data_IF_678345041981
#
_entry.id   IF_678345041981
#
_cell.length_a   1.000
_cell.length_b   1.000
_cell.length_c   1.000
_cell.angle_alpha   90.00
_cell.angle_beta   90.00
_cell.angle_gamma   90.00
#
_symmetry.space_group_name_H-M   'P 1'
#
loop_
_entity.id
_entity.type
_entity.pdbx_description
1 polymer ?
#
# COMPACT_ATOMS: atom_id res chain seq x y z
N UNK A 1 42.71 -30.03 -29.64
CA UNK A 1 42.70 -30.70 -28.31
C UNK A 1 42.38 -29.33 -27.12
N UNK A 2 43.80 -28.64 -27.60
CA UNK A 2 43.91 -27.50 -26.58
C UNK A 2 43.52 -26.34 -26.80
N UNK A 3 42.83 -25.76 -28.15
CA UNK A 3 41.64 -24.86 -28.65
C UNK A 3 40.20 -24.58 -27.99
N UNK A 4 39.90 -26.02 -27.94
CA UNK A 4 38.29 -26.57 -27.36
C UNK A 4 38.62 -26.39 -26.24
N UNK A 5 39.75 -26.56 -25.03
CA UNK A 5 39.63 -26.29 -23.49
C UNK A 5 39.90 -25.34 -23.05
N UNK A 6 40.56 -24.48 -24.15
CA UNK A 6 40.43 -23.03 -23.60
C UNK A 6 39.21 -21.90 -24.39
N UNK A 7 38.31 -22.41 -25.08
CA UNK A 7 37.13 -22.11 -25.53
C UNK A 7 35.99 -22.51 -24.50
N UNK A 8 36.04 -23.47 -24.03
CA UNK A 8 35.36 -23.54 -22.66
C UNK A 8 35.62 -23.19 -21.37
N UNK A 9 36.84 -23.16 -21.18
CA UNK A 9 37.48 -22.57 -19.89
C UNK A 9 36.82 -20.29 -19.90
N UNK A 10 36.56 -20.23 -21.16
CA UNK A 10 36.50 -18.76 -21.64
C UNK A 10 35.00 -18.76 -21.39
N UNK A 11 34.06 -19.72 -21.66
CA UNK A 11 32.75 -19.64 -21.62
C UNK A 11 32.31 -19.99 -20.44
N UNK A 12 32.62 -20.58 -19.85
CA UNK A 12 32.58 -20.60 -18.32
C UNK A 12 32.96 -19.53 -17.18
N UNK A 13 33.99 -18.71 -17.42
CA UNK A 13 34.05 -17.81 -16.85
C UNK A 13 33.36 -16.54 -17.18
N UNK A 14 32.79 -16.46 -18.25
CA UNK A 14 31.75 -15.42 -18.90
C UNK A 14 30.28 -15.67 -18.21
N UNK A 15 29.99 -17.06 -18.28
CA UNK A 15 28.84 -17.61 -17.37
C UNK A 15 28.77 -17.21 -16.11
N UNK A 16 30.04 -17.18 -15.31
CA UNK A 16 29.84 -16.92 -13.64
C UNK A 16 30.28 -15.41 -13.39
N UNK A 17 30.51 -14.56 -14.46
CA UNK A 17 30.46 -13.12 -14.49
C UNK A 17 29.27 -13.16 -14.82
N UNK A 18 28.32 -12.89 -15.69
CA UNK A 18 27.25 -12.87 -15.82
C UNK A 18 26.38 -12.86 -14.47
N UNK A 19 25.95 -14.35 -14.28
CA UNK A 19 25.47 -14.85 -13.25
C UNK A 19 25.91 -14.00 -11.93
N UNK A 20 27.13 -13.32 -11.63
CA UNK A 20 27.41 -12.34 -10.27
C UNK A 20 26.96 -11.18 -10.94
N UNK A 21 27.18 -10.39 -12.13
CA UNK A 21 26.80 -9.18 -12.11
C UNK A 21 24.92 -9.19 -11.96
N UNK A 22 24.37 -9.94 -12.48
CA UNK A 22 22.72 -10.15 -12.72
C UNK A 22 22.75 -10.31 -10.71
N UNK A 23 23.24 -11.35 -10.36
CA UNK A 23 22.84 -11.33 -8.81
C UNK A 23 23.23 -10.18 -7.93
N UNK A 24 23.86 -9.24 -8.13
CA UNK A 24 24.64 -8.18 -7.42
C UNK A 24 23.54 -7.24 -7.94
N UNK A 25 23.15 -6.98 -9.36
CA UNK A 25 22.22 -6.19 -9.76
C UNK A 25 20.38 -6.62 -8.90
N UNK A 26 20.13 -7.40 -8.81
CA UNK A 26 19.19 -7.98 -8.35
C UNK A 26 19.22 -7.49 -6.99
N UNK A 27 20.17 -8.19 -5.82
CA UNK A 27 19.98 -7.56 -4.75
C UNK A 27 19.93 -6.28 -4.44
N UNK A 28 20.62 -5.18 -4.83
CA UNK A 28 20.20 -3.94 -5.25
C UNK A 28 18.93 -3.10 -5.10
N UNK A 29 17.99 -3.82 -6.24
CA UNK A 29 16.71 -3.48 -6.31
C UNK A 29 16.10 -4.06 -4.91
N UNK A 30 16.40 -5.22 -4.61
CA UNK A 30 15.71 -5.97 -3.09
C UNK A 30 15.83 -5.22 -2.16
N UNK A 31 17.32 -4.55 -1.75
CA UNK A 31 17.27 -4.01 -0.54
C UNK A 31 16.83 -2.54 -0.77
N UNK A 32 16.56 -1.81 -1.82
CA UNK A 32 15.50 -0.50 -1.89
C UNK A 32 14.14 -0.65 -1.90
N UNK A 33 13.76 -2.25 -2.10
CA UNK A 33 12.19 -2.14 -1.64
C UNK A 33 12.40 -3.05 -0.18
N UNK A 34 12.91 -3.42 0.26
CA UNK A 34 13.00 -3.84 1.69
C UNK A 34 13.11 -2.29 2.44
N UNK A 35 13.75 -1.58 2.04
CA UNK A 35 13.97 -0.53 2.34
C UNK A 35 12.50 0.53 2.92
N UNK A 36 12.26 0.48 1.96
CA UNK A 36 10.86 1.34 1.32
C UNK A 36 9.64 0.31 2.28
N UNK A 37 9.44 -0.67 2.04
CA UNK A 37 8.66 -1.76 3.13
C UNK A 37 8.94 -0.95 4.58
N UNK A 38 10.07 -1.34 5.18
CA UNK A 38 10.55 -1.03 6.34
C UNK A 38 9.84 0.48 7.14
N UNK A 39 10.45 1.35 6.18
CA UNK A 39 9.85 2.59 6.40
C UNK A 39 8.53 3.12 5.72
N UNK A 40 7.40 2.47 5.61
CA UNK A 40 6.38 2.23 5.49
C UNK A 40 5.87 1.54 6.75
N UNK A 41 6.03 0.60 7.32
CA UNK A 41 5.94 -0.28 8.42
C UNK A 41 6.00 0.53 9.13
N UNK A 42 7.09 1.01 9.36
CA UNK A 42 7.55 2.06 11.12
C UNK A 42 6.25 3.42 10.77
N UNK A 43 6.31 3.59 10.07
CA UNK A 43 5.07 5.21 9.66
C UNK A 43 3.67 4.32 10.23
N UNK A 44 3.42 3.37 9.88
CA UNK A 44 2.04 2.37 10.24
C UNK A 44 2.10 2.59 11.62
N UNK A 45 3.26 1.84 12.26
CA UNK A 45 3.18 1.57 13.50
C UNK A 45 3.22 3.11 14.39
N UNK A 46 3.63 4.00 13.96
CA UNK A 46 3.80 5.31 14.35
C UNK A 46 2.09 5.55 14.39
N UNK A 47 1.93 5.57 13.08
CA UNK A 47 -0.09 5.77 13.41
C UNK A 47 -0.65 4.76 14.31
N UNK A 48 -0.57 4.12 14.48
CA UNK A 48 -0.89 2.64 15.24
C UNK A 48 -1.10 3.19 16.49
N UNK A 49 0.15 3.95 16.98
CA UNK A 49 0.24 4.93 18.43
C UNK A 49 -1.32 5.32 18.02
N UNK A 50 -1.38 6.42 17.51
CA UNK A 50 -2.07 7.76 17.57
C UNK A 50 -3.64 7.22 17.36
N UNK A 51 -4.13 6.32 16.60
CA UNK A 51 -5.55 5.05 17.05
C UNK A 51 -6.05 5.40 17.83
N UNK A 52 -7.62 5.42 18.31
CA UNK A 52 -8.43 6.24 18.87
C UNK A 52 -8.39 7.05 19.80
N UNK A 53 -6.50 7.92 19.48
CA UNK A 53 -6.45 9.23 20.44
C UNK A 53 -7.19 10.47 19.19
N UNK A 54 -6.47 10.68 17.94
CA UNK A 54 -6.78 11.78 17.17
C UNK A 54 -7.75 10.59 15.99
N UNK A 55 -8.14 9.67 15.85
CA UNK A 55 -8.89 9.15 14.65
C UNK A 55 -8.58 7.48 15.01
N UNK A 56 -9.66 6.62 14.12
CA UNK A 56 -9.27 5.49 13.51
C UNK A 56 -8.54 5.23 12.43
N UNK A 57 -7.50 4.49 12.77
CA UNK A 57 -6.25 4.11 11.62
C UNK A 57 -7.50 3.03 10.85
N UNK A 58 -6.87 2.95 9.18
CA UNK A 58 -7.91 2.24 8.45
C UNK A 58 -6.99 2.20 6.98
N UNK A 59 -6.85 0.77 6.19
CA UNK A 59 -6.79 0.47 5.20
C UNK A 59 -7.13 0.61 4.18
N UNK A 60 -7.42 1.06 3.15
CA UNK A 60 -8.57 1.48 1.97
C UNK A 60 -7.86 0.57 1.01
N UNK A 61 -8.89 -0.66 1.14
CA UNK A 61 -8.53 -1.73 0.57
C UNK A 61 -8.79 -1.39 -1.15
N UNK A 62 -9.83 -1.35 -1.31
CA UNK A 62 -10.40 -0.77 -2.37
C UNK A 62 -11.13 0.62 -2.62
N UNK A 63 -10.84 1.07 -4.17
CA UNK A 63 -11.86 2.08 -4.75
C UNK A 63 -12.52 1.26 -5.44
N UNK A 64 -13.76 1.47 -5.40
CA UNK A 64 -15.10 0.84 -6.30
C UNK A 64 -15.43 1.50 -7.25
N UNK A 65 -15.95 3.01 -6.64
CA UNK A 65 -16.62 3.83 -7.69
C UNK A 65 -16.11 5.51 -7.01
N UNK A 66 -15.78 6.30 -8.11
CA UNK A 66 -15.03 7.51 -8.56
C UNK A 66 -16.27 8.69 -8.96
N UNK A 67 -16.66 9.81 -8.61
CA UNK A 67 -17.68 10.67 -8.59
C UNK A 67 -17.08 12.39 -9.03
N UNK A 68 -17.59 12.85 -9.15
CA UNK A 68 -17.05 13.92 -8.98
C UNK A 68 -16.83 14.74 -7.61
N UNK A 69 -17.88 14.69 -6.90
CA UNK A 69 -18.13 15.03 -5.13
C UNK A 69 -17.17 14.04 -4.37
N UNK A 70 -16.46 13.18 -4.78
CA UNK A 70 -15.95 11.75 -4.04
C UNK A 70 -15.96 10.45 -4.61
N UNK A 71 -15.36 9.33 -3.71
CA UNK A 71 -15.29 8.20 -4.01
C UNK A 71 -15.40 7.39 -3.07
N UNK A 72 -16.18 6.07 -3.57
CA UNK A 72 -16.77 5.66 -2.39
C UNK A 72 -15.57 4.15 -2.88
N UNK A 73 -14.76 3.49 -1.44
CA UNK A 73 -14.05 2.41 -1.15
C UNK A 73 -14.32 1.88 -0.02
N UNK A 74 -13.52 0.47 -0.47
CA UNK A 74 -13.94 -0.56 1.08
C UNK A 74 -12.46 -0.25 2.45
N UNK A 75 -12.72 0.30 2.98
CA UNK A 75 -11.72 0.33 4.26
C UNK A 75 -12.19 -0.57 5.39
N UNK A 76 -10.10 -1.15 5.72
CA UNK A 76 -10.39 -2.16 6.64
C UNK A 76 -9.56 -1.73 7.86
N UNK A 77 -10.20 -1.52 8.70
CA UNK A 77 -10.21 -1.30 9.92
C UNK A 77 -8.79 -1.86 10.81
N UNK A 78 -7.75 -1.47 10.91
CA UNK A 78 -6.49 -2.28 11.42
C UNK A 78 -6.80 -2.30 12.93
N UNK A 79 -7.62 -1.86 13.99
CA UNK A 79 -7.94 -2.24 14.71
C UNK A 79 -8.40 -3.73 15.18
N UNK A 80 -9.24 -3.86 14.16
CA UNK A 80 -10.51 -5.21 14.01
C UNK A 80 -10.55 -5.75 13.09
N UNK A 81 -9.94 -5.65 12.10
CA UNK A 81 -9.91 -6.16 10.60
C UNK A 81 -11.21 -5.81 9.69
N UNK A 82 -12.05 -5.13 10.28
CA UNK A 82 -13.68 -5.19 9.78
C UNK A 82 -13.35 -4.29 8.85
N UNK A 83 -14.18 -5.13 7.81
CA UNK A 83 -14.31 -4.29 6.00
C UNK A 83 -15.78 -3.49 6.51
N UNK A 84 -15.35 -2.01 5.99
CA UNK A 84 -16.73 -1.34 5.80
C UNK A 84 -16.75 -0.34 4.55
N UNK A 85 -17.64 -0.32 4.24
CA UNK A 85 -18.14 0.90 2.95
C UNK A 85 -18.20 2.16 3.50
N UNK A 86 -16.84 2.90 3.07
CA UNK A 86 -16.71 4.16 3.13
C UNK A 86 -16.83 5.25 2.00
N UNK A 87 -17.70 6.61 2.13
CA UNK A 87 -17.72 7.62 1.14
C UNK A 87 -16.72 8.60 1.85
N UNK A 88 -15.96 8.82 0.56
CA UNK A 88 -14.68 10.04 0.76
C UNK A 88 -15.61 11.30 0.22
N UNK A 89 -16.23 12.01 0.81
CA UNK A 89 -16.68 14.13 0.33
C UNK A 89 -15.49 14.44 -0.13
N UNK A 90 -15.23 15.10 -0.93
CA UNK A 90 -14.39 15.97 -1.65
C UNK A 90 -13.01 15.47 -2.00
N UNK A 91 -12.91 14.20 -2.11
CA UNK A 91 -11.79 13.57 -2.24
C UNK A 91 -12.00 12.28 -3.55
N UNK A 92 -12.09 12.56 -4.99
CA UNK A 92 -12.40 11.71 -5.55
C UNK A 92 -11.31 11.11 -5.88
N UNK A 93 -9.80 11.05 -6.33
CA UNK A 93 -8.98 10.81 -6.63
C UNK A 93 -7.73 10.23 -5.12
N UNK A 94 -8.34 9.54 -4.28
CA UNK A 94 -8.42 8.58 -3.18
C UNK A 94 -7.64 7.92 -3.39
N UNK A 95 -6.32 7.16 -2.83
CA UNK A 95 -5.62 5.62 -3.69
C UNK A 95 -5.62 4.83 -2.76
N UNK A 96 -6.15 3.84 -3.88
CA UNK A 96 -6.42 2.18 -2.80
C UNK A 96 -5.11 1.80 -2.68
N UNK A 97 -4.82 1.10 -1.61
CA UNK A 97 -3.71 0.50 -0.96
C UNK A 97 -2.58 1.44 -0.31
N UNK A 98 -3.13 2.57 0.79
CA UNK A 98 -2.73 3.27 1.60
C UNK A 98 -3.72 3.30 2.65
N UNK A 99 -2.42 3.68 4.08
CA UNK A 99 -3.17 3.77 5.32
C UNK A 99 -3.55 4.98 5.41
N UNK A 100 -4.93 5.22 6.22
CA UNK A 100 -5.17 6.53 6.78
C UNK A 100 -5.30 6.70 8.01
N UNK A 101 -5.01 7.72 8.64
CA UNK A 101 -6.07 8.25 10.54
C UNK A 101 -7.31 8.60 9.62
N UNK A 102 -8.10 8.30 10.23
CA UNK A 102 -9.69 8.75 9.86
C UNK A 102 -10.43 9.34 11.10
N UNK A 103 -11.27 10.31 10.79
CA UNK A 103 -12.18 10.99 11.75
C UNK A 103 -13.43 10.90 10.93
N UNK A 104 -14.30 11.01 11.31
CA UNK A 104 -15.82 10.65 10.63
C UNK A 104 -17.12 10.20 11.23
N UNK A 105 -18.11 9.56 10.83
CA UNK A 105 -19.42 9.35 11.05
C UNK A 105 -19.99 7.70 10.08
N UNK A 106 -20.00 6.86 10.95
CA UNK A 106 -21.07 5.44 10.26
C UNK A 106 -22.67 6.42 10.04
N UNK A 107 -23.10 6.32 9.00
CA UNK A 107 -24.33 6.35 8.28
C UNK A 107 -25.25 5.63 7.26
N UNK A 108 -26.14 5.54 6.76
CA UNK A 108 -27.07 5.14 6.31
C UNK A 108 -26.40 5.25 4.67
N UNK A 109 -26.28 4.71 3.45
CA UNK A 109 -25.76 4.56 2.29
C UNK A 109 -27.23 4.41 1.31
N UNK A 110 -27.83 4.91 0.80
CA UNK A 110 -28.66 5.29 0.08
C UNK A 110 -29.08 4.44 -0.83
N UNK A 111 -27.92 4.14 -1.81
CA UNK A 111 -27.52 3.26 -3.16
C UNK A 111 -27.83 2.20 -3.00
N UNK A 112 -27.55 1.18 -1.72
CA UNK A 112 -27.32 -0.10 -1.57
C UNK A 112 -27.83 -0.65 -0.69
N UNK A 113 -28.54 0.75 0.21
CA UNK A 113 -29.55 0.31 1.39
C UNK A 113 -28.55 -0.47 2.52
N UNK A 114 -27.19 0.02 2.82
CA UNK A 114 -26.26 -0.47 3.60
C UNK A 114 -26.01 0.72 4.78
N UNK A 115 -26.61 0.13 5.67
CA UNK A 115 -27.00 0.72 7.50
C UNK A 115 -25.37 1.53 8.10
N UNK A 116 -24.31 1.21 7.18
CA UNK A 116 -22.98 1.41 7.86
C UNK A 116 -21.67 1.80 7.05
N UNK A 117 -22.16 2.67 6.41
CA UNK A 117 -21.31 3.23 5.53
C UNK A 117 -20.73 4.35 5.71
N UNK A 118 -19.50 4.29 6.00
CA UNK A 118 -18.33 5.21 6.80
C UNK A 118 -18.25 6.61 6.12
N UNK A 119 -18.48 7.63 6.34
CA UNK A 119 -18.61 9.17 5.80
C UNK A 119 -17.42 10.11 6.78
N UNK A 120 -16.27 10.33 5.13
CA UNK A 120 -15.20 10.84 5.73
C UNK A 120 -15.42 12.48 4.36
N UNK A 121 -14.91 13.53 5.37
CA UNK A 121 -14.37 14.95 4.55
C UNK A 121 -13.24 14.50 4.39
N UNK A 122 -12.50 15.64 3.28
CA UNK A 122 -11.39 15.53 2.89
C UNK A 122 -10.28 16.19 4.44
N UNK A 123 -10.96 16.86 5.12
CA UNK A 123 -9.97 17.67 6.07
C UNK A 123 -10.42 16.58 7.37
N UNK A 124 -10.92 15.43 7.75
CA UNK A 124 -11.08 14.56 8.30
C UNK A 124 -10.23 13.44 8.47
N UNK A 125 -9.27 13.32 7.15
CA UNK A 125 -8.09 12.65 6.70
C UNK A 125 -7.32 13.36 7.76
N UNK A 126 -6.55 12.95 8.92
CA UNK A 126 -5.69 13.04 9.31
C UNK A 126 -4.51 12.86 9.14
N UNK A 127 -3.69 11.54 8.62
CA UNK A 127 -2.82 11.01 7.92
C UNK A 127 -3.10 10.08 6.93
N UNK A 128 -2.01 10.45 5.92
CA UNK A 128 -2.11 9.38 5.12
C UNK A 128 -0.14 8.88 4.76
N UNK A 129 -0.38 7.36 4.43
CA UNK A 129 1.33 6.59 3.97
C UNK A 129 0.90 6.23 3.08
#
# INVERSE_FOLDING_TARGET
MVASLIAFALLVAVIVSLVWLGGRALRGHSARQAERLALRQQAVQELRLRDGRDGHLAFVERVYQRARTGAKAIIVWDATGNRQDAWFHDWPSIPAGTYLLLVGTTGYGPHNHNPRVYYVRRHQVLSMI
#
